data_IF_098211164734
#
_entry.id   IF_098211164734
#
_cell.length_a   1.000
_cell.length_b   1.000
_cell.length_c   1.000
_cell.angle_alpha   90.00
_cell.angle_beta   90.00
_cell.angle_gamma   90.00
#
_symmetry.space_group_name_H-M   'P 1'
#
loop_
_entity.id
_entity.type
_entity.pdbx_description
1 polymer ?
#
# COMPACT_ATOMS: atom_id res chain seq x y z
N UNK A 1 -3.46 16.27 16.48
CA UNK A 1 -2.26 15.53 15.85
C UNK A 1 -2.62 14.35 16.18
N UNK A 2 -3.40 13.25 16.24
CA UNK A 2 -3.29 11.82 16.37
C UNK A 2 -2.45 11.22 15.48
N UNK A 3 -2.49 10.97 14.50
CA UNK A 3 -2.13 10.49 12.89
C UNK A 3 -0.35 10.35 13.19
N UNK A 4 0.04 11.50 13.09
CA UNK A 4 1.85 11.65 12.75
C UNK A 4 2.34 11.29 14.09
N UNK A 5 1.48 11.07 14.97
CA UNK A 5 2.08 10.65 16.31
C UNK A 5 1.48 9.15 16.83
N UNK A 6 0.78 8.34 15.97
CA UNK A 6 0.16 6.74 16.34
C UNK A 6 1.96 6.50 16.34
N UNK A 7 1.95 5.73 17.62
CA UNK A 7 3.30 4.33 18.66
C UNK A 7 3.47 3.40 17.16
N UNK A 8 1.89 3.30 16.70
CA UNK A 8 2.26 1.89 16.05
C UNK A 8 2.88 1.95 14.62
N UNK A 9 3.09 3.57 14.55
CA UNK A 9 3.95 3.70 13.14
C UNK A 9 5.59 4.09 13.44
N UNK A 10 5.40 4.08 14.54
CA UNK A 10 7.02 4.57 14.85
C UNK A 10 7.70 3.18 14.44
N UNK A 11 9.60 3.39 14.41
CA UNK A 11 10.72 2.72 14.40
C UNK A 11 11.49 3.08 14.65
N UNK A 12 12.72 2.27 14.65
CA UNK A 12 13.95 2.60 14.71
C UNK A 12 14.35 3.15 13.37
N UNK A 13 15.26 4.49 13.41
CA UNK A 13 15.79 5.02 12.20
C UNK A 13 16.44 4.12 11.40
N UNK A 14 15.74 4.13 10.00
CA UNK A 14 15.87 3.03 8.84
C UNK A 14 17.05 2.75 8.28
N UNK A 15 18.32 3.98 8.51
CA UNK A 15 19.94 4.08 8.36
C UNK A 15 20.16 3.26 9.61
N UNK A 16 19.84 3.13 10.27
CA UNK A 16 20.60 1.61 11.67
C UNK A 16 19.77 0.20 11.14
N UNK A 17 19.00 0.07 10.38
CA UNK A 17 18.36 -1.05 10.17
C UNK A 17 18.71 -2.16 9.01
N UNK A 18 19.14 -3.02 8.83
CA UNK A 18 19.62 -3.92 7.51
C UNK A 18 18.33 -4.13 6.58
N UNK A 19 18.77 -4.16 4.95
CA UNK A 19 17.98 -4.13 4.33
C UNK A 19 16.40 -5.08 4.54
N UNK A 20 17.14 -6.60 5.37
CA UNK A 20 15.95 -7.51 5.63
C UNK A 20 14.79 -6.63 7.00
N UNK A 21 15.39 -5.97 7.70
CA UNK A 21 15.09 -5.56 8.67
C UNK A 21 14.35 -3.89 7.87
N UNK A 22 14.15 -3.58 7.09
CA UNK A 22 13.92 -2.34 6.50
C UNK A 22 12.76 -2.61 5.99
N UNK A 23 12.52 -4.16 5.23
CA UNK A 23 11.76 -4.54 4.61
C UNK A 23 10.79 -5.10 5.60
N UNK A 24 10.89 -5.88 6.93
CA UNK A 24 10.24 -5.87 7.80
C UNK A 24 9.34 -4.89 8.44
N UNK A 25 9.98 -3.74 8.80
CA UNK A 25 8.99 -2.49 8.81
C UNK A 25 8.37 -2.02 8.02
N UNK A 26 8.38 -2.22 6.62
CA UNK A 26 7.47 -2.11 5.74
C UNK A 26 6.21 -3.01 5.82
N UNK A 27 6.82 -4.06 5.73
CA UNK A 27 5.31 -5.01 5.65
C UNK A 27 4.29 -4.59 6.82
N UNK A 28 5.10 -4.65 7.92
CA UNK A 28 4.29 -4.47 9.15
C UNK A 28 3.64 -3.04 9.21
N UNK A 29 4.10 -1.95 8.59
CA UNK A 29 3.58 -0.39 8.67
C UNK A 29 2.43 -0.30 7.66
N UNK A 30 2.17 -1.16 6.50
CA UNK A 30 1.34 -1.53 5.56
C UNK A 30 0.27 -2.48 5.85
N UNK A 31 0.45 -3.73 6.50
CA UNK A 31 -0.31 -4.07 7.60
C UNK A 31 -1.41 -3.00 8.29
N UNK A 32 -0.73 -2.07 9.30
CA UNK A 32 -1.38 -1.27 10.58
C UNK A 32 -1.87 -0.37 9.69
N UNK A 33 -1.46 0.16 8.41
CA UNK A 33 -2.10 1.11 7.46
C UNK A 33 -3.84 0.50 7.29
N UNK A 34 -3.65 -0.44 6.56
CA UNK A 34 -4.60 -1.62 6.16
C UNK A 34 -5.87 -1.28 7.33
N UNK A 35 -5.44 -1.82 8.43
CA UNK A 35 -6.26 -2.18 9.73
C UNK A 35 -6.24 -0.75 10.00
N UNK A 36 -5.79 0.69 10.12
CA UNK A 36 -6.19 1.91 10.46
C UNK A 36 -7.11 2.63 9.51
N UNK A 37 -6.81 2.32 8.54
CA UNK A 37 -7.89 2.91 7.36
C UNK A 37 -9.10 2.70 7.18
N UNK A 38 -9.44 1.23 7.66
CA UNK A 38 -10.53 0.26 7.93
C UNK A 38 -11.16 1.01 9.16
N UNK A 39 -10.92 1.38 10.38
CA UNK A 39 -11.03 1.35 11.03
C UNK A 39 -11.76 3.55 11.19
N UNK A 40 -10.90 4.12 10.65
CA UNK A 40 -11.22 5.14 10.20
C UNK A 40 -12.21 5.56 8.98
N UNK A 41 -12.87 4.35 8.16
CA UNK A 41 -13.35 4.40 7.18
C UNK A 41 -12.53 5.38 6.06
N UNK A 42 -11.76 5.51 6.43
CA UNK A 42 -10.64 5.96 4.64
C UNK A 42 -10.84 5.17 3.60
N UNK A 43 -11.67 5.85 2.47
CA UNK A 43 -11.95 4.98 1.18
C UNK A 43 -11.30 6.19 0.14
N UNK A 44 -11.02 7.13 0.31
CA UNK A 44 -11.23 8.39 -1.05
C UNK A 44 -9.68 8.23 -0.86
N UNK A 45 -9.64 7.93 -2.11
CA UNK A 45 -8.65 8.04 -3.30
C UNK A 45 -7.45 9.12 -2.43
N UNK A 46 -7.38 10.11 -2.70
CA UNK A 46 -6.76 11.32 -1.96
C UNK A 46 -6.40 11.12 -0.27
N UNK A 47 -7.75 10.77 0.07
CA UNK A 47 -7.24 10.69 1.46
C UNK A 47 -6.48 9.48 1.92
N UNK A 48 -6.71 8.37 0.67
CA UNK A 48 -5.46 7.22 0.97
C UNK A 48 -4.35 7.43 0.66
N UNK A 49 -4.26 8.16 -0.43
CA UNK A 49 -2.93 8.76 -0.69
C UNK A 49 -2.51 10.24 0.27
N UNK A 50 -2.85 10.62 1.05
CA UNK A 50 -2.30 11.26 2.26
C UNK A 50 -2.02 10.57 3.32
N UNK A 51 -2.96 9.60 3.67
CA UNK A 51 -2.69 8.88 5.33
C UNK A 51 -1.44 8.05 4.73
N UNK A 52 -1.02 7.80 3.56
CA UNK A 52 0.10 6.70 3.04
C UNK A 52 1.40 7.50 3.08
N UNK A 53 1.10 9.20 2.42
CA UNK A 53 2.11 9.95 2.67
C UNK A 53 2.89 10.13 3.92
N UNK A 54 1.77 10.74 4.65
CA UNK A 54 2.04 10.76 6.34
C UNK A 54 3.38 9.78 7.06
N UNK A 55 2.91 7.98 6.71
CA UNK A 55 3.35 7.30 7.71
C UNK A 55 4.75 6.63 6.96
N UNK A 56 4.34 6.69 5.71
CA UNK A 56 5.56 6.01 4.60
C UNK A 56 6.65 6.67 3.62
N UNK A 57 6.89 8.07 4.17
CA UNK A 57 7.84 9.24 4.01
C UNK A 57 9.20 8.51 3.37
N UNK A 58 10.11 8.17 2.39
CA UNK A 58 11.05 7.72 2.23
C UNK A 58 11.06 6.54 2.67
N UNK A 59 9.70 5.78 2.36
CA UNK A 59 9.75 4.29 2.49
C UNK A 59 9.32 3.82 1.06
N UNK A 60 9.94 2.47 0.29
CA UNK A 60 9.70 1.90 -0.80
C UNK A 60 7.90 0.93 0.04
N UNK A 61 6.94 1.24 -0.24
CA UNK A 61 5.86 0.87 0.36
C UNK A 61 5.89 -0.26 -0.37
N UNK A 62 5.36 -1.76 0.29
CA UNK A 62 5.38 -3.15 -0.67
C UNK A 62 4.07 -3.30 -1.20
N UNK A 63 3.07 -2.62 -0.72
CA UNK A 63 2.41 -2.13 -1.97
C UNK A 63 1.87 -1.22 -2.47
N UNK A 64 2.98 -0.41 -2.67
CA UNK A 64 2.72 0.50 -3.37
C UNK A 64 2.24 0.37 -4.56
N UNK A 65 2.52 -0.81 -5.58
CA UNK A 65 2.00 -1.08 -7.01
C UNK A 65 0.42 -1.34 -6.84
N UNK A 66 -0.16 -1.81 -5.92
CA UNK A 66 -1.51 -2.52 -5.87
C UNK A 66 -2.04 -1.31 -6.01
N UNK A 67 -1.93 -0.35 -5.28
CA UNK A 67 -3.20 1.11 -5.27
C UNK A 67 -2.37 1.46 -6.59
N UNK A 68 -1.28 1.74 -6.81
CA UNK A 68 -0.95 2.69 -8.13
C UNK A 68 -1.38 2.37 -9.27
N UNK A 69 -1.24 1.20 -9.57
CA UNK A 69 -0.93 0.42 -10.56
C UNK A 69 -2.31 -0.50 -11.12
N UNK A 70 -2.24 -1.74 -10.02
CA UNK A 70 -2.91 -3.01 -10.14
C UNK A 70 -4.36 -2.77 -9.95
N UNK A 71 -4.91 -2.01 -8.79
CA UNK A 71 -6.24 -1.46 -9.03
C UNK A 71 -6.80 -0.52 -9.50
N UNK A 72 -6.07 0.73 -10.18
CA UNK A 72 -6.40 1.44 -11.85
C UNK A 72 -6.94 0.59 -12.96
N UNK A 73 -5.71 -0.67 -13.36
CA UNK A 73 -5.89 -1.18 -14.63
C UNK A 73 -6.58 -2.53 -14.21
N UNK A 74 -7.31 -2.98 -12.93
CA UNK A 74 -8.72 -3.71 -12.86
C UNK A 74 -9.81 -2.96 -12.99
N UNK A 75 -9.83 -1.40 -12.88
CA UNK A 75 -10.70 -0.32 -13.33
C UNK A 75 -11.05 0.10 -14.74
N UNK A 76 -9.94 0.22 -15.32
CA UNK A 76 -10.37 0.72 -16.52
C UNK A 76 -9.87 -0.22 -17.41
N UNK A 77 -9.61 -1.42 -17.22
CA UNK A 77 -9.24 -2.52 -18.25
C UNK A 77 -10.07 -3.96 -17.83
N UNK A 78 -10.39 -3.78 -16.77
CA UNK A 78 -10.94 -5.33 -16.08
C UNK A 78 -12.20 -5.04 -17.24
N UNK A 79 -12.89 -6.65 -17.36
CA UNK A 79 -14.27 -6.72 -17.50
C UNK A 79 -15.11 -6.81 -16.01
N UNK A 80 -16.51 -6.58 -16.05
CA UNK A 80 -17.31 -6.87 -15.08
C UNK A 80 -16.66 -8.20 -14.02
N UNK A 81 -17.27 -8.86 -14.69
CA UNK A 81 -16.47 -10.26 -13.92
C UNK A 81 -15.30 -10.23 -13.29
N UNK A 82 -14.50 -9.73 -13.75
CA UNK A 82 -12.95 -9.44 -13.05
C UNK A 82 -13.36 -8.26 -12.04
N UNK A 83 -13.76 -7.25 -12.29
CA UNK A 83 -13.81 -6.41 -11.21
C UNK A 83 -14.50 -6.73 -10.24
N UNK A 84 -15.70 -7.59 -10.11
CA UNK A 84 -16.31 -8.01 -9.47
C UNK A 84 -15.67 -9.36 -8.14
N UNK A 85 -15.02 -10.01 -9.00
CA UNK A 85 -13.91 -10.75 -8.65
C UNK A 85 -13.04 -10.42 -7.69
N UNK A 86 -11.92 -9.14 -8.13
CA UNK A 86 -10.66 -8.77 -7.58
C UNK A 86 -10.65 -7.41 -6.84
N UNK A 87 -11.57 -6.58 -7.48
CA UNK A 87 -11.82 -5.22 -7.31
C UNK A 87 -11.74 -4.76 -5.70
N UNK A 88 -12.48 -5.51 -5.13
CA UNK A 88 -12.98 -4.97 -3.49
C UNK A 88 -12.08 -5.80 -2.35
N UNK A 89 -11.44 -6.89 -2.96
CA UNK A 89 -10.41 -7.76 -2.50
C UNK A 89 -9.12 -6.82 -2.48
N UNK A 90 -8.41 -6.82 -3.35
CA UNK A 90 -7.55 -5.67 -3.92
C UNK A 90 -7.21 -4.54 -2.83
N UNK A 91 -8.78 -3.58 -3.27
CA UNK A 91 -8.99 -2.33 -1.98
C UNK A 91 -8.72 -2.27 -0.69
N UNK A 92 -9.02 -3.80 0.16
CA UNK A 92 -8.78 -4.11 1.12
C UNK A 92 -7.70 -4.78 1.91
N UNK A 93 -6.34 -5.14 0.71
CA UNK A 93 -5.20 -6.09 0.93
C UNK A 93 -5.44 -7.44 1.03
N UNK A 94 -6.77 -8.01 0.85
CA UNK A 94 -7.27 -9.49 0.84
C UNK A 94 -6.15 -10.03 -0.11
N UNK A 95 -6.40 -9.18 -1.38
CA UNK A 95 -5.13 -9.50 -2.37
C UNK A 95 -4.38 -8.65 -2.62
N UNK A 96 -2.74 -8.58 -3.06
CA UNK A 96 -2.19 -7.65 -3.04
C UNK A 96 -1.38 -8.29 -4.49
N UNK A 97 -2.31 -7.14 -5.40
CA UNK A 97 -1.48 -7.57 -7.02
C UNK A 97 -0.46 -6.34 -7.28
N UNK A 98 0.47 -6.73 -8.11
CA UNK A 98 1.59 -5.56 -8.82
C UNK A 98 1.01 -5.27 -10.43
N UNK A 99 2.02 -4.85 -11.05
CA UNK A 99 2.06 -4.71 -12.02
C UNK A 99 3.51 -4.55 -13.04
N UNK A 100 3.97 -5.85 -13.24
CA UNK A 100 4.74 -6.23 -13.96
C UNK A 100 4.67 -5.89 -15.48
N UNK A 101 5.40 -4.70 -15.69
CA UNK A 101 5.31 -4.32 -17.37
C UNK A 101 6.94 -4.64 -17.68
N UNK A 102 8.21 -4.00 -16.91
CA UNK A 102 9.14 -4.04 -17.40
C UNK A 102 9.50 -5.54 -16.83
N UNK A 103 10.69 -5.91 -18.11
CA UNK A 103 11.48 -7.14 -18.30
C UNK A 103 13.11 -6.67 -18.38
N UNK A 104 13.29 -7.89 -17.69
CA UNK A 104 15.21 -7.69 -17.53
C UNK A 104 16.03 -6.89 -18.83
N UNK A 105 15.54 -6.70 -20.58
CA UNK A 105 15.61 -6.06 -21.53
C UNK A 105 15.20 -5.33 -21.83
N UNK A 106 13.73 -4.89 -21.53
CA UNK A 106 12.82 -3.62 -22.04
C UNK A 106 11.63 -2.85 -20.74
N UNK A 107 11.88 -1.87 -21.35
CA UNK A 107 10.78 -1.09 -20.19
C UNK A 107 9.73 -0.47 -21.06
#
# INVERSE_FOLDING_TARGET
NMILNDPDFQHEDLNFLTRSQRYEVAVRKSAIMVKKMREFGIADPDEIMWFKKLHLVNFVEPVGLNYSMFIPTLLNQGTTAQKEKWLLSSKGLQIIGTYAQTEMGHG
#
